data_IF_379930493154
#
_entry.id   IF_379930493154
#
_cell.length_a   1.000
_cell.length_b   1.000
_cell.length_c   1.000
_cell.angle_alpha   90.00
_cell.angle_beta   90.00
_cell.angle_gamma   90.00
#
_symmetry.space_group_name_H-M   'P 1'
#
loop_
_entity.id
_entity.type
_entity.pdbx_description
1 polymer ?
#
# COMPACT_ATOMS: atom_id res chain seq x y z
N UNK A 1 -17.93 -11.33 -25.95
CA UNK A 1 -16.44 -11.36 -25.05
C UNK A 1 -16.00 -9.93 -26.45
N UNK A 2 -15.73 -8.93 -25.16
CA UNK A 2 -14.99 -7.65 -26.26
C UNK A 2 -13.74 -7.95 -26.20
N UNK A 3 -13.30 -8.28 -27.55
CA UNK A 3 -11.39 -7.81 -27.60
C UNK A 3 -10.98 -6.97 -27.47
N UNK A 4 -10.42 -7.01 -26.37
CA UNK A 4 -9.31 -5.92 -26.09
C UNK A 4 -8.01 -6.19 -26.82
N UNK A 5 -7.64 -4.82 -27.34
CA UNK A 5 -6.07 -4.91 -28.04
C UNK A 5 -5.36 -5.24 -27.06
N UNK A 6 -3.97 -6.22 -27.41
CA UNK A 6 -2.92 -6.10 -26.58
C UNK A 6 -2.44 -4.61 -26.30
N UNK A 7 -2.09 -4.71 -24.80
CA UNK A 7 -1.41 -3.21 -24.46
C UNK A 7 -0.09 -3.77 -23.63
N UNK A 8 0.39 -2.48 -23.46
CA UNK A 8 2.12 -2.72 -22.74
C UNK A 8 2.84 -2.74 -23.74
N UNK A 9 4.67 -3.12 -23.57
CA UNK A 9 5.59 -3.05 -24.48
C UNK A 9 5.85 -4.12 -25.02
N UNK A 10 5.00 -4.79 -24.86
CA UNK A 10 5.27 -6.49 -25.55
C UNK A 10 6.17 -7.35 -24.93
N UNK A 11 6.74 -6.97 -23.98
CA UNK A 11 7.79 -7.60 -23.34
C UNK A 11 6.80 -8.64 -22.93
N UNK A 12 6.92 -10.11 -23.35
CA UNK A 12 6.16 -11.35 -22.60
C UNK A 12 6.04 -11.48 -20.83
N UNK A 13 4.93 -11.82 -20.54
CA UNK A 13 5.16 -11.66 -19.08
C UNK A 13 4.98 -10.15 -18.14
N UNK A 14 5.67 -9.36 -19.17
CA UNK A 14 5.89 -7.65 -18.34
C UNK A 14 4.56 -6.98 -17.92
N UNK A 15 3.60 -7.07 -18.38
CA UNK A 15 2.24 -6.55 -17.93
C UNK A 15 1.36 -8.27 -17.57
N UNK A 16 0.69 -8.18 -16.81
CA UNK A 16 -0.69 -8.92 -16.17
C UNK A 16 -1.16 -9.89 -17.31
N UNK A 17 -1.30 -11.16 -17.75
CA UNK A 17 -2.34 -11.87 -19.13
C UNK A 17 -3.20 -11.21 -19.24
N UNK A 18 -4.12 -10.36 -18.91
CA UNK A 18 -5.43 -10.08 -19.32
C UNK A 18 -5.17 -8.51 -20.25
N UNK A 19 -3.50 -8.34 -20.04
CA UNK A 19 -3.45 -7.34 -20.55
C UNK A 19 -3.52 -7.63 -22.22
N UNK A 20 -2.88 -8.56 -22.76
CA UNK A 20 -2.74 -9.19 -23.74
C UNK A 20 -3.32 -10.34 -24.65
N UNK A 21 -3.45 -11.45 -23.81
CA UNK A 21 -3.42 -12.52 -24.51
C UNK A 21 -4.86 -13.80 -23.72
N UNK A 22 -5.48 -12.84 -22.09
CA UNK A 22 -6.26 -13.98 -21.54
C UNK A 22 -7.52 -13.36 -21.64
N UNK A 23 -8.41 -14.17 -21.84
CA UNK A 23 -10.20 -13.55 -21.49
C UNK A 23 -10.00 -13.72 -20.24
N UNK A 24 -10.17 -12.71 -19.46
CA UNK A 24 -10.49 -12.53 -18.00
C UNK A 24 -11.57 -12.71 -17.66
N UNK A 25 -12.60 -13.27 -16.56
CA UNK A 25 -13.93 -13.33 -15.90
C UNK A 25 -13.72 -12.15 -15.02
N UNK A 26 -12.67 -11.57 -14.43
CA UNK A 26 -12.70 -10.63 -13.77
C UNK A 26 -12.74 -9.30 -14.05
N UNK A 27 -11.92 -8.86 -15.02
CA UNK A 27 -12.06 -7.47 -16.23
C UNK A 27 -12.88 -7.13 -16.66
N UNK A 28 -13.57 -5.70 -17.05
CA UNK A 28 -14.31 -5.24 -17.98
C UNK A 28 -13.67 -4.51 -18.68
N UNK A 29 -14.30 -3.70 -19.89
CA UNK A 29 -14.07 -2.59 -20.84
C UNK A 29 -13.66 -1.36 -19.49
N UNK A 30 -14.60 -0.87 -18.43
CA UNK A 30 -14.27 0.06 -17.45
C UNK A 30 -12.89 -0.16 -17.11
N UNK A 31 -12.79 -1.63 -16.63
CA UNK A 31 -10.86 -1.55 -15.84
C UNK A 31 -9.70 -1.66 -17.40
N UNK A 32 -10.26 -1.61 -18.20
CA UNK A 32 -9.23 -1.52 -19.50
C UNK A 32 -9.13 -0.02 -19.76
N UNK A 33 -10.27 0.90 -19.92
CA UNK A 33 -10.02 2.07 -20.22
C UNK A 33 -9.08 2.82 -18.70
N UNK A 34 -9.76 2.59 -17.79
CA UNK A 34 -9.07 2.91 -16.16
C UNK A 34 -7.94 3.02 -16.25
N UNK A 35 -7.41 1.48 -16.53
CA UNK A 35 -5.95 1.34 -16.78
C UNK A 35 -5.20 1.79 -17.58
N UNK A 36 -5.58 2.35 -18.79
CA UNK A 36 -5.21 3.00 -20.35
C UNK A 36 -5.37 4.61 -19.93
N UNK A 37 -5.70 5.36 -18.81
CA UNK A 37 -5.72 6.32 -18.20
C UNK A 37 -4.67 6.36 -17.30
N UNK A 38 -4.66 5.58 -15.87
CA UNK A 38 -3.29 5.30 -14.86
C UNK A 38 -1.98 5.15 -16.15
N UNK A 39 -2.06 4.48 -17.01
CA UNK A 39 -0.53 4.18 -17.59
C UNK A 39 -0.37 5.02 -18.17
N UNK A 40 -1.19 6.13 -18.37
CA UNK A 40 -1.06 7.52 -18.70
C UNK A 40 -0.09 8.06 -18.58
N UNK A 41 -1.33 9.03 -17.14
CA UNK A 41 -0.20 9.45 -16.20
C UNK A 41 0.95 8.87 -15.38
N UNK A 42 0.95 7.87 -15.26
CA UNK A 42 2.28 7.05 -14.42
C UNK A 42 3.29 7.82 -15.59
N UNK A 43 3.31 7.10 -16.58
CA UNK A 43 4.36 7.27 -18.03
C UNK A 43 4.48 8.77 -18.17
N UNK A 44 3.70 10.04 -17.97
CA UNK A 44 3.69 11.14 -18.02
C UNK A 44 4.40 12.28 -16.89
N UNK A 45 3.52 11.43 -16.03
CA UNK A 45 4.08 12.85 -14.99
C UNK A 45 4.79 12.34 -14.41
N UNK A 46 4.67 10.69 -13.47
CA UNK A 46 5.46 10.17 -12.67
C UNK A 46 6.86 9.41 -13.15
N UNK A 47 6.86 8.98 -13.67
CA UNK A 47 8.10 7.51 -14.29
C UNK A 47 9.25 8.52 -14.70
N UNK A 48 9.34 9.76 -15.56
CA UNK A 48 10.47 10.40 -15.62
C UNK A 48 10.78 11.64 -14.89
N UNK A 49 10.50 11.40 -13.56
CA UNK A 49 11.04 12.33 -12.41
C UNK A 49 11.25 11.37 -10.84
N UNK A 50 11.01 9.79 -10.81
CA UNK A 50 10.73 8.85 -9.68
C UNK A 50 12.48 9.55 -9.30
N UNK A 51 13.77 9.45 -9.89
CA UNK A 51 15.32 9.30 -9.88
C UNK A 51 15.36 10.40 -9.04
N UNK A 52 15.02 11.50 -9.10
CA UNK A 52 15.28 13.03 -8.69
C UNK A 52 14.07 12.83 -7.15
N UNK A 53 12.78 12.44 -7.38
CA UNK A 53 12.26 12.51 -6.28
C UNK A 53 12.53 11.40 -5.24
N UNK A 54 12.96 10.39 -5.65
CA UNK A 54 13.81 9.10 -4.92
C UNK A 54 14.99 9.90 -4.18
N UNK A 55 16.05 10.51 -5.08
CA UNK A 55 17.66 11.14 -4.34
C UNK A 55 17.63 12.03 -3.70
N UNK A 56 16.26 13.30 -4.26
CA UNK A 56 16.41 14.16 -3.04
C UNK A 56 14.74 13.73 -1.86
N UNK A 57 14.45 12.27 -1.57
CA UNK A 57 13.55 12.23 -1.09
C UNK A 57 12.24 13.09 -0.11
N UNK A 58 11.56 13.78 -1.36
CA UNK A 58 10.66 14.45 -1.70
C UNK A 58 9.77 14.50 -3.10
N UNK A 59 8.83 14.21 -3.08
CA UNK A 59 7.28 14.59 -4.25
C UNK A 59 7.16 15.88 -3.99
N UNK A 60 7.08 16.32 -4.72
CA UNK A 60 6.21 18.00 -4.82
C UNK A 60 4.94 17.73 -4.68
N UNK A 61 4.30 18.78 -4.01
CA UNK A 61 2.61 18.64 -3.43
C UNK A 61 2.09 19.28 -4.50
N UNK A 62 2.56 19.71 -5.64
CA UNK A 62 1.39 19.66 -6.54
C UNK A 62 0.67 17.73 -7.46
N UNK A 63 2.34 17.43 -7.61
CA UNK A 63 1.76 15.71 -8.14
C UNK A 63 0.46 15.24 -7.29
N UNK A 64 0.08 15.34 -5.70
CA UNK A 64 -0.88 15.19 -5.34
C UNK A 64 -2.00 15.71 -5.75
N UNK A 65 -1.88 16.53 -6.20
CA UNK A 65 -3.06 17.61 -6.58
C UNK A 65 -3.52 17.14 -8.35
N UNK A 66 -2.46 16.87 -9.08
CA UNK A 66 -2.45 16.31 -10.07
C UNK A 66 -2.77 15.31 -10.22
N UNK A 67 -2.70 14.35 -9.32
CA UNK A 67 -3.38 12.93 -8.92
C UNK A 67 -4.95 12.78 -9.04
N UNK A 68 -5.35 13.61 -8.25
CA UNK A 68 -6.81 13.99 -8.13
C UNK A 68 -7.42 14.40 -9.20
N UNK A 69 -6.91 15.75 -10.27
CA UNK A 69 -7.05 16.11 -11.30
C UNK A 69 -6.77 15.19 -12.30
N UNK A 70 -6.28 14.35 -12.26
CA UNK A 70 -6.34 12.75 -13.62
C UNK A 70 -7.50 11.94 -12.99
N UNK A 71 -8.31 12.50 -11.40
CA UNK A 71 -9.11 11.35 -11.58
C UNK A 71 -9.00 10.00 -11.13
N UNK A 72 -7.66 10.04 -10.65
CA UNK A 72 -7.10 8.60 -9.85
C UNK A 72 -7.10 8.48 -8.05
N UNK A 73 -6.73 9.89 -7.49
CA UNK A 73 -6.76 9.52 -5.98
C UNK A 73 -8.01 9.48 -5.61
N UNK A 74 -8.86 9.34 -5.35
CA UNK A 74 -9.77 8.65 -4.75
C UNK A 74 -9.74 7.36 -5.00
N UNK A 75 -9.52 6.50 -5.86
CA UNK A 75 -9.59 5.37 -6.22
C UNK A 75 -8.93 4.68 -4.97
N UNK A 76 -8.03 5.25 -4.36
CA UNK A 76 -7.06 4.44 -3.20
C UNK A 76 -7.51 4.17 -2.07
N UNK A 77 -9.15 4.36 -1.44
CA UNK A 77 -9.81 3.89 -0.43
C UNK A 77 -10.79 2.76 -0.34
N UNK A 78 -10.56 1.97 -1.45
CA UNK A 78 -11.21 0.82 -1.36
C UNK A 78 -12.92 1.29 -2.00
N UNK A 79 -13.91 0.70 -1.92
CA UNK A 79 -15.41 0.94 -2.44
C UNK A 79 -16.19 0.75 -1.26
N UNK A 80 -17.29 2.25 -1.09
CA UNK A 80 -17.68 2.43 -2.79
C UNK A 80 -16.64 3.59 -3.09
N UNK A 81 -17.30 4.42 -4.35
CA UNK A 81 -16.23 5.57 -4.43
C UNK A 81 -17.23 6.89 -3.59
N UNK A 82 -15.82 7.49 -3.29
CA UNK A 82 -16.47 8.63 -2.28
C UNK A 82 -17.42 9.90 -3.23
N UNK A 83 -18.12 9.42 -3.55
CA UNK A 83 -19.02 10.38 -4.47
C UNK A 83 -19.29 11.80 -4.13
N UNK A 84 -19.86 11.41 -2.12
CA UNK A 84 -20.75 12.66 -1.22
C UNK A 84 -19.17 13.69 -0.96
N UNK A 85 -17.91 13.44 -1.47
CA UNK A 85 -16.40 13.95 -0.51
C UNK A 85 -15.74 14.39 -1.94
N UNK A 86 -16.07 13.95 -3.18
CA UNK A 86 -15.56 14.04 -4.11
C UNK A 86 -16.64 14.67 -5.57
N UNK A 87 -17.33 15.62 -5.53
CA UNK A 87 -18.58 15.28 -6.41
C UNK A 87 -17.93 15.41 -8.13
N UNK A 88 -16.85 16.17 -8.10
CA UNK A 88 -16.76 16.53 -9.54
C UNK A 88 -15.50 15.52 -10.00
N UNK A 89 -14.99 14.78 -9.34
CA UNK A 89 -14.02 13.55 -9.68
C UNK A 89 -15.03 12.35 -10.38
N UNK A 90 -14.55 12.26 -11.66
CA UNK A 90 -15.84 11.48 -12.47
C UNK A 90 -15.36 10.01 -11.93
N UNK A 91 -16.25 9.04 -11.15
CA UNK A 91 -16.04 7.55 -10.88
C UNK A 91 -16.33 6.55 -12.02
N UNK A 92 -15.42 5.63 -11.92
CA UNK A 92 -14.79 4.83 -13.03
C UNK A 92 -16.73 3.69 -13.13
N UNK A 93 -16.87 4.11 -14.25
CA UNK A 93 -18.56 2.58 -14.47
C UNK A 93 -17.89 1.74 -13.92
N UNK A 94 -19.08 1.28 -12.75
CA UNK A 94 -18.99 -0.13 -12.22
C UNK A 94 -17.87 -0.09 -11.33
N UNK A 95 -17.23 1.33 -10.68
CA UNK A 95 -16.18 1.15 -9.56
C UNK A 95 -16.30 -0.21 -8.45
N UNK A 96 -15.05 -0.85 -8.41
CA UNK A 96 -14.92 -1.94 -7.88
C UNK A 96 -13.18 -1.95 -7.44
N UNK A 97 -12.77 -3.06 -6.17
CA UNK A 97 -11.72 -3.26 -6.24
C UNK A 97 -10.65 -3.79 -7.17
N UNK A 98 -11.07 -4.22 -8.25
CA UNK A 98 -10.10 -4.44 -9.50
C UNK A 98 -9.64 -3.33 -10.35
N UNK A 99 -10.46 -1.74 -9.88
CA UNK A 99 -10.05 -0.77 -10.40
C UNK A 99 -9.06 0.20 -9.41
N UNK A 100 -9.55 -0.28 -8.47
CA UNK A 100 -8.17 0.11 -7.23
C UNK A 100 -7.33 -0.64 -7.15
N UNK A 101 -6.87 -1.79 -7.43
CA UNK A 101 -5.76 -2.73 -8.23
C UNK A 101 -5.06 -2.14 -9.21
N UNK A 102 -5.65 -2.20 -10.10
CA UNK A 102 -4.95 -0.96 -11.46
C UNK A 102 -4.48 -0.06 -11.24
N UNK A 103 -4.87 1.00 -10.39
CA UNK A 103 -4.10 2.08 -9.46
C UNK A 103 -2.71 1.85 -8.87
N UNK A 104 -2.67 0.80 -7.79
CA UNK A 104 -1.20 0.30 -7.45
C UNK A 104 -0.48 -0.58 -8.53
N UNK A 105 -1.02 -1.30 -8.62
CA UNK A 105 -0.48 -1.85 -9.92
C UNK A 105 -0.04 -1.04 -11.30
N UNK A 106 -0.61 0.03 -11.81
CA UNK A 106 -0.05 1.10 -12.67
C UNK A 106 0.92 1.90 -12.03
N UNK A 107 1.13 2.38 -10.57
CA UNK A 107 1.58 3.13 -9.80
C UNK A 107 2.92 2.30 -9.53
N UNK A 108 3.05 1.30 -9.62
CA UNK A 108 4.17 0.67 -9.13
C UNK A 108 5.18 0.09 -10.38
N UNK A 109 4.46 0.17 -11.74
CA UNK A 109 5.55 -0.14 -12.72
C UNK A 109 6.50 1.33 -12.62
N UNK A 110 6.47 2.83 -12.18
CA UNK A 110 7.51 3.06 -12.30
C UNK A 110 9.14 2.69 -11.31
N UNK A 111 8.66 1.76 -10.51
CA UNK A 111 9.43 1.41 -9.76
C UNK A 111 10.25 1.84 -8.78
N UNK A 112 9.63 2.54 -7.93
CA UNK A 112 9.96 2.67 -6.60
C UNK A 112 8.84 2.83 -5.40
N UNK A 113 9.59 2.02 -4.71
CA UNK A 113 8.18 1.88 -3.59
C UNK A 113 8.16 3.34 -2.80
N UNK A 114 9.01 3.89 -3.08
CA UNK A 114 9.07 5.56 -2.12
C UNK A 114 7.98 6.54 -2.59
N UNK A 115 8.60 6.54 -4.03
CA UNK A 115 6.92 7.45 -5.08
C UNK A 115 5.71 6.98 -4.50
N UNK A 116 5.77 5.74 -4.88
CA UNK A 116 4.36 4.94 -4.81
C UNK A 116 3.48 5.23 -3.41
N UNK A 117 4.56 5.27 -2.46
CA UNK A 117 4.02 5.38 -0.76
C UNK A 117 3.51 6.74 -0.54
N UNK A 118 4.44 7.75 -0.73
CA UNK A 118 4.50 8.90 -0.27
C UNK A 118 3.21 10.05 -1.37
N UNK A 119 2.75 9.42 -2.43
CA UNK A 119 1.58 9.57 -2.60
C UNK A 119 0.70 8.79 -2.61
N UNK A 120 0.59 7.70 -2.31
CA UNK A 120 -1.19 7.37 -1.91
C UNK A 120 -1.10 5.96 -0.81
N UNK A 121 -0.06 5.82 -0.80
CA UNK A 121 -0.25 4.98 0.47
C UNK A 121 -0.66 5.71 1.57
N UNK A 122 -0.24 6.71 2.24
CA UNK A 122 -1.03 7.52 3.29
C UNK A 122 -2.42 7.79 3.18
N UNK A 123 -2.68 8.46 1.90
CA UNK A 123 -4.22 8.03 2.10
C UNK A 123 -5.09 7.06 2.13
N UNK A 124 -4.03 5.49 1.31
CA UNK A 124 -4.76 4.19 1.47
C UNK A 124 -5.20 3.34 3.05
N UNK A 125 -3.84 3.90 4.05
CA UNK A 125 -4.03 3.36 5.09
C UNK A 125 -4.36 3.95 5.87
N UNK A 126 -4.26 5.33 5.72
CA UNK A 126 -4.62 6.67 7.00
C UNK A 126 -5.90 6.66 7.20
N UNK A 127 -6.38 7.36 5.57
CA UNK A 127 -7.98 7.36 5.54
C UNK A 127 -9.07 7.02 5.86
N UNK A 128 -8.93 5.38 5.40
CA UNK A 128 -10.29 4.55 5.56
C UNK A 128 -10.75 4.92 6.80
N UNK A 129 -10.27 4.82 8.09
CA UNK A 129 -10.86 4.77 9.37
C UNK A 129 -11.64 5.98 9.56
N UNK A 130 -10.96 7.24 9.17
CA UNK A 130 -11.60 8.41 8.76
C UNK A 130 -12.95 8.36 8.39
N UNK A 131 -12.80 8.04 7.09
CA UNK A 131 -14.40 7.50 5.98
C UNK A 131 -15.34 6.82 6.47
N UNK A 132 -14.82 5.15 7.44
CA UNK A 132 -15.57 4.59 7.50
C UNK A 132 -16.43 4.74 9.04
N UNK A 133 -15.70 5.24 9.83
CA UNK A 133 -16.05 5.12 11.13
C UNK A 133 -15.86 6.77 11.73
N UNK A 134 -15.85 7.62 11.32
CA UNK A 134 -15.40 9.09 11.52
C UNK A 134 -16.46 9.64 11.52
N UNK A 135 -16.76 10.86 12.66
CA UNK A 135 -17.98 11.63 12.43
C UNK A 135 -17.84 12.34 10.68
N UNK A 136 -19.29 12.73 10.49
CA UNK A 136 -19.46 13.30 8.95
C UNK A 136 -18.52 14.65 9.28
N UNK A 137 -18.56 15.63 10.34
CA UNK A 137 -18.00 16.37 10.09
C UNK A 137 -15.89 15.87 10.04
N UNK A 138 -15.63 14.98 10.51
CA UNK A 138 -14.10 14.39 10.07
C UNK A 138 -14.13 13.62 9.15
N UNK A 139 -15.50 13.41 8.17
CA UNK A 139 -15.23 12.91 6.66
C UNK A 139 -15.09 13.94 5.66
N UNK A 140 -16.00 15.31 6.48
CA UNK A 140 -15.56 16.75 5.07
C UNK A 140 -14.56 17.28 5.54
N UNK A 141 -13.86 17.57 6.98
CA UNK A 141 -12.88 18.54 7.17
C UNK A 141 -11.42 17.58 7.21
N UNK A 142 -11.11 16.17 7.06
CA UNK A 142 -10.29 15.78 6.78
C UNK A 142 -10.36 14.77 5.63
N UNK A 143 -11.57 14.00 5.30
CA UNK A 143 -11.43 13.30 4.27
C UNK A 143 -11.85 13.68 2.87
N UNK A 144 -12.46 14.87 2.54
CA UNK A 144 -12.95 15.84 1.16
C UNK A 144 -11.32 16.10 0.67
N UNK A 145 -10.49 17.04 1.78
CA UNK A 145 -9.53 17.54 1.03
C UNK A 145 -7.81 16.63 1.15
N UNK A 146 -8.02 15.47 1.68
CA UNK A 146 -6.73 14.29 1.61
C UNK A 146 -7.31 13.61 0.17
N UNK A 147 -8.97 13.37 -0.01
CA UNK A 147 -9.35 12.73 -1.58
C UNK A 147 -8.68 13.77 -2.70
N UNK A 148 -9.20 15.00 -2.74
CA UNK A 148 -8.70 16.16 -3.26
C UNK A 148 -7.19 16.14 -3.25
N UNK A 149 -6.28 15.58 -2.83
CA UNK A 149 -4.55 15.72 -2.64
C UNK A 149 -4.46 17.20 -2.22
N UNK A 150 -5.22 17.96 -1.41
CA UNK A 150 -4.93 19.16 -0.47
C UNK A 150 -4.58 18.80 0.40
N UNK A 151 -4.55 17.85 1.19
CA UNK A 151 -4.15 16.99 2.68
C UNK A 151 -3.49 16.32 2.64
N UNK A 152 -2.46 15.91 3.33
CA UNK A 152 -1.53 14.74 3.24
C UNK A 152 -1.97 13.87 4.77
N UNK A 153 -2.45 12.67 4.93
CA UNK A 153 -2.79 12.12 6.06
C UNK A 153 -1.81 11.02 6.24
N UNK A 154 -1.35 10.24 7.25
CA UNK A 154 -1.06 9.17 7.62
C UNK A 154 -1.69 8.32 8.29
N UNK A 155 -1.36 6.93 8.56
CA UNK A 155 -1.87 6.03 9.65
C UNK A 155 -0.50 5.84 11.12
N UNK A 156 -0.72 6.40 12.42
CA UNK A 156 0.33 6.19 13.41
C UNK A 156 0.01 5.30 14.41
N UNK A 157 0.15 4.07 14.07
CA UNK A 157 -0.23 2.53 14.96
C UNK A 157 1.06 2.34 15.73
N UNK A 158 2.27 2.27 15.04
CA UNK A 158 3.16 1.46 15.73
C UNK A 158 3.85 2.78 16.32
N UNK A 159 4.64 1.86 17.77
CA UNK A 159 5.39 2.66 18.50
C UNK A 159 6.74 2.25 18.59
N UNK A 160 7.64 1.99 19.50
CA UNK A 160 9.34 1.91 19.44
C UNK A 160 9.25 0.49 20.48
N UNK A 161 7.92 0.61 21.67
CA UNK A 161 7.64 -0.28 22.11
C UNK A 161 7.06 -1.60 21.67
N UNK A 162 6.21 -1.29 20.65
CA UNK A 162 4.74 -1.93 20.34
C UNK A 162 4.63 -2.12 18.60
N UNK A 163 5.54 -3.28 18.06
CA UNK A 163 5.06 -3.29 16.64
C UNK A 163 4.14 -4.29 16.22
N UNK A 164 4.64 -5.46 16.09
CA UNK A 164 3.50 -6.90 16.03
C UNK A 164 2.84 -6.91 17.13
N UNK A 165 2.64 -6.27 18.19
CA UNK A 165 1.67 -6.08 19.57
C UNK A 165 0.89 -4.88 19.85
N UNK A 166 0.43 -4.25 18.49
CA UNK A 166 -0.39 -3.43 18.81
C UNK A 166 -1.21 -3.37 19.54
N UNK A 167 -1.88 -4.50 20.41
CA UNK A 167 -2.74 -4.24 21.70
C UNK A 167 -1.91 -3.94 22.84
N UNK A 168 -0.63 -3.54 22.72
CA UNK A 168 -0.12 -3.12 23.85
C UNK A 168 0.57 -1.66 23.57
N UNK A 169 -0.03 -1.22 22.60
CA UNK A 169 0.44 0.52 22.92
C UNK A 169 0.71 1.02 24.23
N UNK A 170 1.42 2.44 24.38
CA UNK A 170 1.18 3.05 25.26
C UNK A 170 1.10 4.37 25.27
N UNK A 171 1.08 4.98 23.70
CA UNK A 171 0.84 6.54 23.55
C UNK A 171 -0.76 6.53 23.95
N UNK A 172 -0.76 7.34 25.01
CA UNK A 172 -2.07 7.18 26.14
C UNK A 172 -2.85 8.74 25.58
N UNK A 173 -4.11 8.98 25.52
CA UNK A 173 -5.11 9.94 25.91
C UNK A 173 -5.88 10.13 26.80
N UNK A 174 -5.38 10.58 27.77
CA UNK A 174 -6.40 10.94 29.07
C UNK A 174 -7.45 12.30 28.58
N UNK A 175 -9.02 12.13 28.90
CA UNK A 175 -9.71 13.06 29.23
C UNK A 175 -9.44 14.36 30.00
N UNK A 176 -9.38 15.68 29.83
CA UNK A 176 -9.05 16.97 30.49
C UNK A 176 -10.08 16.90 31.52
N UNK A 177 -9.84 17.43 32.88
CA UNK A 177 -10.92 18.04 33.83
C UNK A 177 -12.41 18.06 33.31
N UNK A 178 -12.41 19.57 31.67
CA UNK A 178 -13.41 19.93 31.55
C UNK A 178 -14.48 18.26 30.43
N UNK A 179 -13.71 17.32 30.26
CA UNK A 179 -14.19 16.20 29.44
C UNK A 179 -14.12 16.88 27.94
N UNK A 180 -13.87 17.74 27.36
CA UNK A 180 -13.79 18.62 26.26
C UNK A 180 -12.77 17.38 25.27
N UNK A 181 -11.62 17.78 25.86
CA UNK A 181 -10.26 17.24 24.70
C UNK A 181 -9.89 15.79 26.00
N UNK A 182 -9.04 15.76 25.17
CA UNK A 182 -7.87 14.79 25.27
C UNK A 182 -6.69 15.61 25.15
N UNK A 183 -5.92 14.97 26.61
CA UNK A 183 -4.14 14.97 26.22
C UNK A 183 -3.49 13.89 26.37
N UNK A 184 -2.90 14.26 24.78
CA UNK A 184 -2.43 12.92 24.14
C UNK A 184 -0.90 13.08 24.23
N UNK A 185 -0.10 11.90 25.16
CA UNK A 185 1.23 11.63 25.24
C UNK A 185 2.03 10.40 25.15
N UNK A 186 2.85 10.17 24.21
CA UNK A 186 3.75 9.09 23.70
C UNK A 186 4.19 9.69 22.27
N UNK A 187 4.67 8.38 21.72
CA UNK A 187 5.53 8.70 20.26
C UNK A 187 5.03 7.63 19.47
N UNK A 188 5.15 7.74 17.84
CA UNK A 188 4.91 6.79 17.07
C UNK A 188 5.89 6.43 16.38
N UNK A 189 6.06 5.51 15.74
CA UNK A 189 7.66 4.69 15.01
C UNK A 189 6.98 4.51 13.34
N UNK A 190 7.54 4.65 12.46
CA UNK A 190 7.86 3.93 10.86
C UNK A 190 6.91 4.44 10.77
N UNK A 191 5.88 5.93 11.06
CA UNK A 191 5.06 6.52 10.26
C UNK A 191 5.14 7.57 8.77
N UNK A 192 4.64 6.29 7.81
CA UNK A 192 4.98 6.41 6.35
C UNK A 192 3.77 7.98 6.26
N UNK A 193 4.39 9.11 5.60
CA UNK A 193 4.19 10.27 5.23
C UNK A 193 3.88 11.44 6.23
N UNK A 194 4.82 10.68 7.95
CA UNK A 194 4.35 11.48 8.84
C UNK A 194 5.22 12.94 8.48
N UNK A 195 6.32 12.95 7.81
CA UNK A 195 7.02 14.19 7.74
C UNK A 195 6.40 15.37 6.71
N UNK A 196 5.62 15.23 6.28
CA UNK A 196 4.58 16.05 5.24
C UNK A 196 3.02 15.75 5.65
N UNK A 197 2.15 15.39 6.52
CA UNK A 197 0.98 14.92 6.67
C UNK A 197 0.57 15.81 7.60
N UNK A 198 -0.53 16.60 6.76
CA UNK A 198 -1.56 17.77 7.75
C UNK A 198 -2.29 16.41 9.19
N UNK A 199 -2.61 15.67 8.77
CA UNK A 199 -3.14 14.77 9.86
C UNK A 199 -2.82 13.40 9.78
N UNK A 200 -3.23 13.01 11.20
CA UNK A 200 -2.60 11.80 11.99
C UNK A 200 -3.66 11.22 12.15
N UNK A 201 -3.75 9.97 12.19
CA UNK A 201 -5.52 8.84 11.92
C UNK A 201 -4.09 8.09 13.38
N UNK A 202 -4.18 8.24 14.30
CA UNK A 202 -3.54 7.91 15.62
C UNK A 202 -4.04 7.10 16.54
N UNK A 203 -3.46 5.85 17.18
CA UNK A 203 -4.00 4.83 17.98
C UNK A 203 -3.84 5.73 19.32
N UNK A 204 -4.33 5.63 20.25
CA UNK A 204 -4.18 6.10 21.74
C UNK A 204 -4.39 4.87 22.44
N UNK A 205 -4.01 4.86 23.90
CA UNK A 205 -4.69 4.29 24.74
C UNK A 205 -5.48 5.14 25.97
N UNK A 206 -6.89 4.65 25.45
CA UNK A 206 -7.58 5.75 26.38
C UNK A 206 -8.09 5.21 27.79
N UNK A 207 -8.39 3.68 27.45
CA UNK A 207 -8.68 2.80 28.73
C UNK A 207 -7.85 1.68 29.22
N UNK A 208 -7.87 0.60 29.93
CA UNK A 208 -6.86 -0.47 30.47
C UNK A 208 -6.13 -1.35 29.21
N UNK A 209 -5.63 -1.67 29.47
CA UNK A 209 -4.57 -2.97 28.87
C UNK A 209 -5.64 -3.65 27.98
N UNK A 210 -4.56 -3.93 26.93
CA UNK A 210 -4.98 -5.01 25.69
C UNK A 210 -6.17 -4.51 24.75
N UNK A 211 -6.82 -5.07 24.28
CA UNK A 211 -7.38 -4.60 22.71
C UNK A 211 -8.70 -3.39 23.10
N UNK A 212 -9.19 -4.04 24.45
CA UNK A 212 -10.73 -3.33 25.27
C UNK A 212 -9.98 -1.80 25.30
N UNK A 213 -8.79 -1.04 25.09
CA UNK A 213 -8.93 0.25 25.87
C UNK A 213 -7.87 0.92 24.92
N UNK A 214 -7.85 0.63 23.18
CA UNK A 214 -7.43 1.16 22.40
C UNK A 214 -8.59 2.08 21.82
N UNK A 215 -8.28 3.97 21.24
CA UNK A 215 -9.13 4.63 20.45
C UNK A 215 -8.27 5.20 19.44
N UNK A 216 -9.02 5.32 17.97
CA UNK A 216 -8.58 5.89 17.31
C UNK A 216 -8.57 7.41 17.40
N UNK A 217 -7.57 8.57 16.90
CA UNK A 217 -7.80 9.93 17.10
C UNK A 217 -7.39 10.27 16.27
N UNK A 218 -7.94 11.72 15.50
CA UNK A 218 -7.62 12.54 14.06
C UNK A 218 -6.51 13.68 15.13
N UNK A 219 -5.65 13.47 14.83
CA UNK A 219 -4.52 15.15 15.18
C UNK A 219 -4.01 15.62 14.18
N UNK A 220 -3.99 17.08 14.51
CA UNK A 220 -3.85 17.42 13.25
C UNK A 220 -2.23 17.97 13.64
N UNK A 221 -0.96 17.93 12.60
CA UNK A 221 -0.17 18.78 12.43
C UNK A 221 0.22 20.18 13.56
N UNK A 222 -0.36 20.80 13.23
CA UNK A 222 -0.96 22.35 13.68
C UNK A 222 -0.69 22.36 14.83
N UNK A 223 -1.22 21.35 15.54
CA UNK A 223 -1.61 20.83 17.32
C UNK A 223 -0.14 21.24 18.27
N UNK A 224 -0.20 22.37 18.83
CA UNK A 224 1.35 22.24 19.90
C UNK A 224 1.18 21.02 20.57
N UNK A 225 2.49 20.56 20.51
CA UNK A 225 3.45 19.37 21.26
C UNK A 225 3.31 18.73 20.18
N UNK A 226 2.57 18.34 19.21
CA UNK A 226 3.17 17.24 17.92
C UNK A 226 4.31 17.98 16.84
N UNK A 227 5.82 16.81 17.36
CA UNK A 227 6.84 17.07 16.94
C UNK A 227 7.28 15.66 15.47
N UNK A 228 7.95 15.61 14.40
CA UNK A 228 8.12 15.38 13.61
C UNK A 228 9.30 15.19 13.26
N UNK A 229 10.18 13.63 13.12
CA UNK A 229 11.10 13.86 12.59
C UNK A 229 11.48 12.44 11.49
N UNK A 230 11.69 13.13 10.19
CA UNK A 230 12.37 12.40 9.29
C UNK A 230 13.11 10.94 10.03
N UNK A 231 13.14 9.53 9.07
CA UNK A 231 14.17 8.53 9.60
C UNK A 231 15.13 8.46 8.48
N UNK A 232 16.05 7.86 8.77
CA UNK A 232 16.92 7.78 7.49
C UNK A 232 17.18 5.84 7.22
N UNK A 233 15.68 5.36 6.44
CA UNK A 233 15.45 3.94 5.99
C UNK A 233 16.60 3.55 4.68
N UNK A 234 16.78 2.05 5.10
CA UNK A 234 17.18 2.09 3.75
C UNK A 234 16.84 2.39 2.22
N UNK A 235 15.64 2.29 2.57
CA UNK A 235 14.75 2.44 0.96
C UNK A 235 13.39 3.12 1.40
N UNK A 236 12.44 3.10 0.13
CA UNK A 236 11.19 4.10 0.08
C UNK A 236 11.41 5.64 0.87
N UNK A 237 12.46 6.41 -0.07
CA UNK A 237 12.63 6.92 0.83
C UNK A 237 12.04 8.60 0.27
N UNK A 238 11.00 8.95 -0.44
CA UNK A 238 10.37 10.04 -1.18
C UNK A 238 9.10 9.41 0.13
N UNK A 239 8.45 8.56 0.61
CA UNK A 239 7.41 7.88 1.60
C UNK A 239 7.63 8.51 2.63
N UNK A 240 9.32 9.09 3.17
CA UNK A 240 9.01 10.18 4.15
C UNK A 240 8.94 9.39 5.57
N UNK A 241 9.51 8.40 5.97
CA UNK A 241 9.22 7.38 7.05
C UNK A 241 9.28 8.60 8.52
N UNK A 242 8.72 8.63 9.43
CA UNK A 242 8.92 9.42 10.33
C UNK A 242 8.58 8.87 11.60
N UNK A 243 9.16 9.42 12.75
CA UNK A 243 9.07 9.34 14.24
C UNK A 243 8.40 10.59 14.43
N UNK A 244 7.08 10.59 15.53
CA UNK A 244 6.36 11.47 15.76
C UNK A 244 6.47 11.15 17.16
N UNK A 245 6.49 12.37 17.95
CA UNK A 245 6.28 12.40 19.66
C UNK A 245 5.21 13.50 20.02
N UNK A 246 3.91 13.17 20.50
CA UNK A 246 3.19 14.27 21.34
C UNK A 246 3.28 14.37 22.34
N UNK A 247 3.55 15.65 22.97
CA UNK A 247 3.96 15.81 24.24
C UNK A 247 2.63 16.65 24.76
N UNK A 248 1.35 16.04 25.50
CA UNK A 248 0.71 16.83 25.83
C UNK A 248 -0.50 17.80 25.15
N UNK A 249 -0.48 17.13 23.85
CA UNK A 249 -1.01 17.52 22.86
C UNK A 249 -2.56 17.72 23.17
N UNK A 250 -3.66 18.93 23.00
CA UNK A 250 -4.91 19.32 23.44
C UNK A 250 -5.28 19.04 22.07
N UNK A 251 -6.23 17.55 22.33
CA UNK A 251 -7.22 17.07 20.79
C UNK A 251 -8.32 17.24 21.30
N UNK A 252 -9.34 17.51 20.89
CA UNK A 252 -10.87 17.88 21.19
C UNK A 252 -11.71 16.65 20.81
N UNK A 253 -12.80 16.51 21.61
CA UNK A 253 -12.98 14.61 21.56
C UNK A 253 -13.71 14.70 20.59
N UNK A 254 -14.19 15.44 19.86
CA UNK A 254 -14.68 15.35 18.05
C UNK A 254 -14.17 14.84 17.09
N UNK A 255 -12.28 14.75 17.80
CA UNK A 255 -11.83 14.24 16.93
C UNK A 255 -11.48 12.34 16.92
N UNK A 256 -12.61 11.98 17.71
CA UNK A 256 -12.48 10.82 18.04
C UNK A 256 -12.90 10.00 16.96
N UNK A 257 -12.28 8.77 16.65
CA UNK A 257 -13.04 8.24 15.08
C UNK A 257 -13.93 7.03 15.85
N UNK A 258 -15.10 7.16 15.32
CA UNK A 258 -16.15 6.07 16.02
C UNK A 258 -15.94 5.78 17.08
N UNK A 259 -16.07 5.09 18.27
CA UNK A 259 -16.38 5.20 19.73
C UNK A 259 -15.06 5.06 20.35
N UNK A 260 -15.27 5.10 21.71
CA UNK A 260 -13.51 4.79 22.71
C UNK A 260 -13.84 3.62 23.06
N UNK A 261 -12.48 2.99 23.22
CA UNK A 261 -12.45 2.11 22.97
C UNK A 261 -11.99 0.70 22.34
N UNK A 262 -13.16 1.11 20.98
CA UNK A 262 -13.22 0.57 19.86
C UNK A 262 -12.23 0.75 19.16
N UNK A 263 -11.26 1.69 19.10
CA UNK A 263 -10.14 1.90 18.08
C UNK A 263 -9.38 0.53 17.79
N UNK A 264 -9.22 -0.41 18.15
CA UNK A 264 -8.91 -1.77 17.53
C UNK A 264 -9.49 -2.79 16.75
N UNK A 265 -10.69 -2.69 16.99
CA UNK A 265 -11.79 -2.99 16.02
C UNK A 265 -11.52 -2.38 14.63
N UNK A 266 -11.30 -0.77 14.76
CA UNK A 266 -11.34 -0.40 13.28
C UNK A 266 -9.92 -0.37 12.43
N UNK A 267 -9.13 -0.69 13.38
CA UNK A 267 -7.48 -0.83 12.86
C UNK A 267 -7.50 -2.46 12.42
N UNK A 268 -8.45 -3.51 13.17
CA UNK A 268 -8.36 -4.80 12.19
C UNK A 268 -9.60 -4.97 11.18
N UNK A 269 -10.26 -3.96 10.51
CA UNK A 269 -11.30 -3.62 9.84
C UNK A 269 -10.41 -3.27 8.60
N UNK A 270 -9.41 -2.21 9.23
CA UNK A 270 -8.82 -1.75 7.61
C UNK A 270 -7.36 -2.88 7.20
N UNK A 271 -6.89 -3.49 7.96
CA UNK A 271 -5.58 -3.99 7.72
C UNK A 271 -5.67 -4.95 6.70
N UNK A 272 -7.17 -5.89 6.57
CA UNK A 272 -7.09 -6.84 5.35
C UNK A 272 -6.83 -5.80 4.07
N UNK A 273 -7.45 -4.97 3.81
CA UNK A 273 -7.35 -4.08 2.85
C UNK A 273 -6.06 -3.45 2.60
N UNK A 274 -5.63 -2.98 3.64
CA UNK A 274 -3.75 -2.48 3.24
C UNK A 274 -3.27 -4.13 3.20
N UNK A 275 -3.38 -4.76 3.74
CA UNK A 275 -2.12 -5.85 3.31
C UNK A 275 -2.41 -6.67 1.85
N UNK A 276 -3.67 -6.57 1.62
CA UNK A 276 -4.65 -6.70 -0.10
C UNK A 276 -3.61 -5.72 -1.03
N UNK A 277 -3.20 -4.61 -0.63
CA UNK A 277 -2.71 -3.00 -1.20
C UNK A 277 -0.80 -3.92 -1.34
N UNK A 278 -0.50 -4.36 0.07
CA UNK A 278 1.21 -4.69 -0.34
C UNK A 278 1.01 -6.12 -1.22
N UNK A 279 0.14 -6.43 -1.51
CA UNK A 279 0.22 -7.51 -2.37
C UNK A 279 0.61 -7.27 -3.91
N UNK A 280 -0.24 -6.63 -3.98
CA UNK A 280 -0.64 -5.72 -5.79
C UNK A 280 0.56 -4.79 -5.51
N UNK A 281 1.10 -4.38 -5.12
CA UNK A 281 2.68 -3.81 -4.90
C UNK A 281 3.63 -4.29 -4.88
N UNK A 282 3.99 -5.19 -4.40
CA UNK A 282 5.12 -5.94 -4.26
C UNK A 282 5.20 -7.05 -5.87
N UNK A 283 4.03 -7.78 -6.04
CA UNK A 283 3.61 -8.41 -7.43
C UNK A 283 4.27 -7.55 -8.07
N UNK A 284 3.94 -6.06 -8.46
CA UNK A 284 4.16 -5.51 -9.38
C UNK A 284 5.96 -5.32 -9.46
N UNK A 285 6.19 -5.13 -8.19
CA UNK A 285 7.58 -4.40 -8.29
C UNK A 285 8.42 -5.50 -8.77
N UNK A 286 7.98 -7.01 -8.38
CA UNK A 286 8.72 -8.06 -9.28
C UNK A 286 8.60 -8.32 -10.06
N UNK A 287 7.33 -8.13 -11.50
CA UNK A 287 7.40 -8.45 -12.57
C UNK A 287 8.32 -6.90 -13.06
N UNK A 288 8.54 -5.85 -12.61
CA UNK A 288 9.38 -4.83 -12.87
C UNK A 288 10.57 -5.58 -13.10
N UNK A 289 11.25 -6.09 -11.97
CA UNK A 289 12.49 -6.55 -11.72
C UNK A 289 12.80 -7.66 -13.18
N UNK A 290 11.77 -8.73 -13.31
CA UNK A 290 11.62 -9.67 -14.57
C UNK A 290 11.61 -8.70 -15.57
N UNK A 291 11.02 -7.58 -15.87
CA UNK A 291 10.75 -7.27 -17.68
C UNK A 291 12.31 -6.19 -17.75
N UNK A 292 13.07 -5.45 -16.56
CA UNK A 292 13.52 -5.03 -17.14
C UNK A 292 14.93 -5.99 -17.18
N UNK A 293 14.98 -7.33 -15.98
CA UNK A 293 16.15 -7.67 -16.72
C UNK A 293 15.91 -8.62 -17.74
N UNK A 294 14.60 -8.78 -18.04
CA UNK A 294 14.27 -9.18 -19.92
C UNK A 294 14.71 -8.27 -21.02
N UNK A 295 14.43 -7.01 -20.84
CA UNK A 295 15.06 -5.76 -21.77
C UNK A 295 16.54 -5.85 -21.48
N UNK A 296 17.19 -5.79 -20.05
CA UNK A 296 18.59 -5.84 -20.28
C UNK A 296 19.31 -7.51 -21.11
N UNK A 297 18.62 -8.64 -20.46
CA UNK A 297 19.25 -9.43 -21.10
C UNK A 297 19.52 -9.41 -22.63
N UNK A 298 18.28 -9.04 -23.87
CA UNK A 298 18.77 -8.79 -24.80
C UNK A 298 18.99 -7.83 -25.50
N UNK A 299 19.68 -6.83 -24.90
CA UNK A 299 20.72 -6.18 -25.35
C UNK A 299 22.42 -6.26 -24.73
N UNK A 300 22.40 -6.69 -23.06
CA UNK A 300 23.70 -7.02 -22.95
C UNK A 300 24.64 -8.12 -23.30
N UNK A 301 25.91 -8.07 -23.95
CA UNK A 301 26.51 -9.15 -24.75
C UNK A 301 27.44 -9.47 -24.00
N UNK A 302 27.91 -10.86 -23.17
CA UNK A 302 29.14 -10.82 -22.57
C UNK A 302 29.72 -12.57 -23.50
N UNK A 303 30.71 -12.64 -23.25
CA UNK A 303 31.47 -13.84 -24.12
C UNK A 303 30.92 -14.45 -25.51
N UNK A 304 31.08 -13.36 -26.13
CA UNK A 304 30.16 -13.21 -28.09
C UNK A 304 28.84 -13.18 -28.02
N UNK A 305 27.85 -13.90 -27.07
CA UNK A 305 26.71 -13.26 -27.56
C UNK A 305 25.73 -12.34 -26.39
N UNK A 306 24.69 -12.41 -26.59
CA UNK A 306 23.58 -11.47 -25.75
C UNK A 306 23.20 -12.29 -24.32
N UNK A 307 22.88 -11.77 -23.47
CA UNK A 307 22.44 -12.61 -21.92
C UNK A 307 21.55 -13.78 -22.02
N UNK A 308 20.54 -13.29 -22.60
CA UNK A 308 19.59 -14.01 -23.09
C UNK A 308 19.79 -15.65 -23.78
N UNK A 309 20.81 -15.32 -24.18
CA UNK A 309 21.52 -16.55 -25.03
C UNK A 309 22.30 -17.52 -23.70
N UNK A 310 22.73 -17.30 -22.90
CA UNK A 310 22.98 -18.30 -21.88
C UNK A 310 21.83 -18.56 -20.92
N UNK A 311 21.65 -20.02 -20.57
CA UNK A 311 20.71 -20.63 -20.45
C UNK A 311 20.38 -20.38 -18.53
N UNK A 312 21.50 -20.15 -18.11
CA UNK A 312 21.21 -19.68 -16.77
C UNK A 312 20.51 -18.13 -16.33
N UNK A 313 20.75 -17.41 -17.57
CA UNK A 313 20.28 -16.48 -17.98
C UNK A 313 18.52 -16.78 -18.25
N UNK A 314 18.24 -17.70 -18.96
CA UNK A 314 17.05 -17.53 -18.86
C UNK A 314 16.04 -18.54 -17.88
N UNK A 315 16.46 -19.57 -17.20
CA UNK A 315 16.59 -20.32 -15.71
C UNK A 315 15.93 -18.69 -14.99
N UNK A 316 16.83 -18.27 -14.46
CA UNK A 316 16.64 -16.92 -13.75
C UNK A 316 14.84 -16.05 -14.00
N UNK A 317 15.25 -15.79 -15.39
CA UNK A 317 13.76 -15.50 -15.65
C UNK A 317 12.58 -16.57 -15.74
N UNK A 318 12.88 -17.65 -16.00
CA UNK A 318 11.70 -18.41 -15.97
C UNK A 318 10.78 -18.93 -14.35
N UNK A 319 11.96 -18.36 -13.37
CA UNK A 319 11.57 -18.73 -12.02
C UNK A 319 11.03 -17.52 -11.43
N UNK A 320 11.38 -16.16 -12.28
CA UNK A 320 10.75 -14.65 -11.82
C UNK A 320 9.26 -15.05 -12.48
N UNK A 321 8.90 -15.40 -13.42
CA UNK A 321 7.69 -15.62 -14.09
C UNK A 321 6.97 -16.66 -13.71
N UNK A 322 7.43 -17.68 -13.50
CA UNK A 322 6.53 -18.84 -12.67
C UNK A 322 5.91 -18.14 -11.17
N UNK A 323 6.95 -17.79 -10.46
CA UNK A 323 6.25 -17.21 -9.13
C UNK A 323 5.63 -15.58 -9.14
N UNK A 324 5.88 -14.78 -10.07
CA UNK A 324 5.12 -13.90 -9.77
C UNK A 324 3.31 -13.73 -10.98
N UNK A 325 3.61 -14.57 -11.87
CA UNK A 325 2.24 -14.86 -12.56
C UNK A 325 1.51 -15.92 -11.24
N UNK A 326 2.10 -16.82 -10.49
CA UNK A 326 1.45 -17.69 -9.68
C UNK A 326 0.54 -16.57 -8.47
N UNK A 327 1.62 -15.62 -8.00
CA UNK A 327 1.06 -15.03 -6.94
C UNK A 327 0.12 -13.76 -7.92
N UNK A 328 -0.02 -13.17 -9.13
CA UNK A 328 -1.21 -12.30 -9.49
C UNK A 328 -2.29 -13.42 -9.56
N UNK A 329 -2.39 -14.27 -10.09
CA UNK A 329 -3.32 -15.28 -9.84
C UNK A 329 -3.99 -15.82 -8.57
N UNK A 330 -3.37 -15.73 -7.41
CA UNK A 330 -3.82 -15.55 -6.29
C UNK A 330 -4.53 -14.16 -6.15
N UNK A 331 -3.46 -13.09 -6.04
CA UNK A 331 -4.75 -11.74 -5.83
C UNK A 331 -5.75 -11.69 -6.59
N UNK A 332 -5.81 -11.57 -8.12
CA UNK A 332 -6.97 -11.72 -8.81
C UNK A 332 -7.99 -12.83 -8.11
N UNK A 333 -8.05 -13.52 -7.78
CA UNK A 333 -9.01 -14.60 -6.75
C UNK A 333 -9.65 -13.64 -5.48
N UNK A 334 -8.68 -12.86 -4.55
CA UNK A 334 -8.78 -12.38 -3.20
C UNK A 334 -9.44 -11.50 -4.05
N UNK A 335 -9.29 -10.46 -4.54
CA UNK A 335 -10.07 -9.00 -5.60
C UNK A 335 -11.09 -9.50 -5.82
N UNK A 336 -11.39 -10.90 -6.52
CA UNK A 336 -12.55 -10.94 -6.48
C UNK A 336 -13.74 -11.45 -5.66
N UNK A 337 -13.23 -11.99 -4.76
CA UNK A 337 -13.67 -12.23 -3.24
C UNK A 337 -14.30 -11.30 -2.73
N UNK A 338 -13.28 -10.12 -2.41
CA UNK A 338 -13.37 -8.92 -1.73
C UNK A 338 -14.43 -7.92 -2.97
N UNK A 339 -14.97 -8.19 -4.18
CA UNK A 339 -16.46 -7.82 -4.94
C UNK A 339 -17.80 -8.44 -4.35
N UNK A 340 -17.65 -9.86 -3.95
CA UNK A 340 -18.74 -10.79 -4.23
C UNK A 340 -19.40 -10.92 -2.62
N UNK A 341 -18.21 -11.19 -1.89
CA UNK A 341 -18.83 -11.34 -0.16
C UNK A 341 -19.12 -9.80 -0.14
N UNK A 342 -20.38 -10.38 0.93
CA UNK A 342 -20.33 -9.25 2.18
C UNK A 342 -18.63 -8.61 2.79
N UNK A 343 -19.19 -7.68 3.46
CA UNK A 343 -18.17 -6.75 4.61
C UNK A 343 -17.92 -8.22 5.46
N UNK A 344 -18.65 -8.33 5.99
CA UNK A 344 -18.92 -9.44 6.97
C UNK A 344 -18.19 -10.93 7.07
N UNK A 345 -18.74 -11.29 5.71
CA UNK A 345 -18.39 -12.92 5.32
C UNK A 345 -16.48 -12.70 4.83
N UNK A 346 -16.54 -11.71 3.99
CA UNK A 346 -14.94 -11.44 3.71
C UNK A 346 -13.72 -10.98 5.11
N UNK A 347 -13.83 -10.42 5.87
CA UNK A 347 -13.49 -10.25 7.15
C UNK A 347 -12.66 -11.44 7.93
N UNK A 348 -13.63 -12.42 7.81
CA UNK A 348 -13.71 -13.55 8.12
C UNK A 348 -13.41 -15.21 7.64
N UNK A 349 -13.36 -14.58 6.03
CA UNK A 349 -12.78 -15.81 4.99
C UNK A 349 -11.57 -15.39 4.58
N UNK A 350 -11.43 -13.79 4.34
CA UNK A 350 -10.04 -13.62 3.58
C UNK A 350 -9.06 -12.80 4.44
N UNK A 351 -8.93 -12.78 5.94
CA UNK A 351 -8.19 -12.32 6.96
C UNK A 351 -6.94 -13.65 6.51
N UNK A 352 -6.89 -14.60 6.75
CA UNK A 352 -6.38 -15.63 6.50
C UNK A 352 -5.32 -16.26 5.51
N UNK A 353 -6.11 -15.93 4.42
CA UNK A 353 -5.56 -16.05 2.78
C UNK A 353 -4.89 -14.83 2.09
N UNK A 354 -5.44 -13.28 2.39
CA UNK A 354 -4.70 -12.29 2.37
C UNK A 354 -3.52 -12.47 3.00
N UNK A 355 -3.21 -12.73 4.20
CA UNK A 355 -2.17 -12.52 5.27
C UNK A 355 -0.90 -13.53 4.58
N UNK A 356 -1.08 -14.92 4.14
CA UNK A 356 -0.29 -15.93 3.19
C UNK A 356 0.37 -14.83 2.21
N UNK A 357 -1.05 -14.63 1.34
CA UNK A 357 -0.75 -13.67 -0.09
C UNK A 357 0.40 -12.74 0.16
N UNK A 358 0.57 -11.56 1.45
CA UNK A 358 1.68 -10.72 1.18
C UNK A 358 2.38 -11.54 1.68
N UNK A 359 2.55 -12.81 1.95
CA UNK A 359 4.14 -13.21 2.78
C UNK A 359 4.42 -13.66 1.27
N UNK A 360 3.74 -14.57 1.02
CA UNK A 360 3.72 -14.77 -1.03
C UNK A 360 4.05 -14.19 -1.52
N UNK A 361 3.88 -12.90 -1.93
CA UNK A 361 4.07 -11.39 -3.11
C UNK A 361 5.63 -11.05 -2.62
N UNK A 362 5.80 -10.67 -1.20
CA UNK A 362 6.89 -10.53 -0.56
C UNK A 362 8.28 -11.11 -0.62
N UNK A 363 7.84 -12.42 -0.47
CA UNK A 363 9.77 -13.42 -0.52
C UNK A 363 9.28 -13.55 -2.59
N UNK A 364 8.35 -13.14 -3.33
CA UNK A 364 8.44 -13.27 -4.64
C UNK A 364 9.43 -12.03 -4.93
N UNK A 365 8.85 -11.01 -4.48
CA UNK A 365 10.05 -9.18 -4.79
C UNK A 365 11.20 -9.48 -4.36
N UNK A 366 11.19 -10.26 -3.00
CA UNK A 366 12.92 -9.95 -2.77
C UNK A 366 13.56 -11.44 -3.82
N UNK A 367 13.17 -12.01 -4.02
CA UNK A 367 13.50 -13.31 -5.29
C UNK A 367 14.06 -12.24 -6.47
N UNK A 368 12.61 -11.94 -6.89
CA UNK A 368 12.86 -10.98 -7.88
C UNK A 368 14.30 -10.26 -8.35
N UNK A 369 14.03 -9.35 -7.41
CA UNK A 369 14.81 -8.00 -6.95
C UNK A 369 16.58 -8.31 -7.13
N UNK A 370 16.48 -9.52 -6.25
CA UNK A 370 17.87 -10.12 -5.94
C UNK A 370 18.65 -10.68 -7.38
N UNK A 371 17.61 -11.84 -8.20
CA UNK A 371 17.85 -12.35 -9.49
C UNK A 371 18.06 -11.30 -10.50
N UNK A 372 17.46 -10.03 -10.34
CA UNK A 372 17.69 -8.81 -11.09
C UNK A 372 18.83 -7.86 -10.99
N UNK A 373 19.00 -7.94 -9.61
CA UNK A 373 20.55 -7.70 -9.51
C UNK A 373 21.53 -8.33 -9.60
N UNK A 374 21.81 -9.76 -9.86
CA UNK A 374 22.57 -10.70 -10.51
C UNK A 374 22.56 -10.53 -12.09
N UNK A 375 21.50 -10.73 -12.75
CA UNK A 375 21.11 -10.18 -14.17
C UNK A 375 21.92 -9.06 -14.68
N UNK A 376 21.88 -7.60 -14.21
CA UNK A 376 22.16 -6.58 -14.30
C UNK A 376 23.60 -6.48 -13.84
N UNK A 377 24.52 -7.27 -13.00
CA UNK A 377 25.56 -7.41 -12.44
C UNK A 377 25.86 -5.99 -11.88
N UNK A 378 26.98 -5.46 -11.99
CA UNK A 378 27.25 -4.28 -11.39
C UNK A 378 26.89 -2.99 -11.62
N UNK A 379 26.20 -2.83 -12.55
CA UNK A 379 25.21 -1.93 -12.78
C UNK A 379 23.64 -1.71 -12.16
N UNK A 380 23.11 -2.79 -11.50
CA UNK A 380 22.55 -3.12 -10.24
C UNK A 380 23.26 -1.91 -9.10
N UNK A 381 24.01 -2.18 -8.79
CA UNK A 381 25.23 -1.65 -7.60
C UNK A 381 24.87 -0.13 -7.70
N UNK A 382 24.78 0.58 -8.60
CA UNK A 382 25.22 1.96 -8.74
C UNK A 382 23.54 2.51 -8.85
N UNK A 383 23.15 3.55 -8.25
CA UNK A 383 22.56 4.68 -8.26
C UNK A 383 22.32 5.37 -9.14
N UNK A 384 21.17 5.23 -9.96
CA UNK A 384 20.71 5.97 -11.40
C UNK A 384 20.91 5.20 -12.80
N UNK A 385 21.67 5.49 -13.85
CA UNK A 385 22.01 4.78 -15.04
C UNK A 385 20.87 4.13 -15.59
N UNK A 386 21.67 2.93 -16.09
CA UNK A 386 20.27 1.51 -16.69
C UNK A 386 20.03 0.56 -15.74
N UNK A 387 20.52 0.48 -14.27
CA UNK A 387 20.21 -0.73 -13.48
C UNK A 387 19.28 0.55 -12.02
N UNK A 388 19.29 1.16 -12.36
CA UNK A 388 18.66 2.18 -11.44
C UNK A 388 17.14 1.62 -10.80
N UNK A 389 16.30 1.24 -11.54
CA UNK A 389 14.84 0.68 -10.84
C UNK A 389 15.46 -0.64 -10.51
N UNK A 390 16.45 -1.84 -10.59
CA UNK A 390 16.52 -2.97 -9.55
C UNK A 390 17.56 -2.21 -8.41
N UNK A 391 18.89 -1.71 -8.86
CA UNK A 391 18.85 -0.70 -7.52
C UNK A 391 17.99 -0.09 -6.37
N UNK A 392 17.14 0.25 -6.72
CA UNK A 392 16.28 1.20 -5.84
C UNK A 392 15.29 -0.21 -5.08
N UNK A 393 14.57 -1.10 -6.14
CA UNK A 393 13.57 -2.22 -5.85
C UNK A 393 14.70 -2.82 -5.08
N UNK A 394 15.91 -3.20 -4.91
CA UNK A 394 16.42 -4.11 -4.34
C UNK A 394 16.51 -3.55 -2.67
N UNK A 395 16.54 -1.99 -2.75
CA UNK A 395 16.71 -1.26 -1.03
C UNK A 395 15.03 -1.65 -0.75
N UNK A 396 14.30 -1.62 -1.67
CA UNK A 396 12.73 -1.51 -0.96
C UNK A 396 12.38 -2.90 -0.63
N UNK A 397 12.64 -3.79 -0.96
CA UNK A 397 12.59 -5.34 -0.47
C UNK A 397 11.46 -5.24 1.05
N UNK A 398 12.82 -4.84 1.94
CA UNK A 398 12.48 -4.62 3.39
C UNK A 398 11.35 -3.93 3.83
N UNK A 399 11.35 -2.62 3.34
CA UNK A 399 10.18 -1.92 3.68
C UNK A 399 8.64 -2.76 3.08
N UNK A 400 8.37 -4.10 1.90
CA UNK A 400 7.61 -4.47 2.15
C UNK A 400 7.32 -5.77 3.30
N UNK A 401 8.61 -6.53 2.84
CA UNK A 401 7.97 -7.88 3.76
C UNK A 401 8.35 -7.48 4.92
N UNK A 402 8.46 -6.51 5.87
CA UNK A 402 8.07 -5.93 7.48
C UNK A 402 6.93 -5.22 7.74
N UNK A 403 6.53 -3.95 7.50
CA UNK A 403 5.18 -3.81 7.87
C UNK A 403 3.94 -4.29 7.35
N UNK A 404 2.85 -3.69 7.59
CA UNK A 404 1.28 -4.84 7.20
C UNK A 404 1.53 -6.05 8.21
N UNK A 405 2.12 -6.45 8.95
CA UNK A 405 2.57 -7.81 9.48
C UNK A 405 3.77 -8.59 9.13
N UNK A 406 4.67 -8.57 9.87
CA UNK A 406 6.02 -9.19 9.81
C UNK A 406 5.39 -10.70 9.32
N UNK A 407 6.55 -11.51 8.16
CA UNK A 407 6.68 -12.75 7.84
C UNK A 407 6.05 -13.73 8.70
N UNK A 408 6.56 -14.03 9.83
CA UNK A 408 6.27 -14.83 10.80
C UNK A 408 5.25 -14.50 11.34
N UNK A 409 4.10 -13.58 11.76
CA UNK A 409 3.23 -12.62 12.41
C UNK A 409 1.58 -13.52 11.02
N UNK A 410 2.06 -13.30 10.08
CA UNK A 410 1.30 -13.43 9.24
C UNK A 410 1.14 -14.36 8.60
N UNK A 411 2.23 -15.73 8.24
CA UNK A 411 2.05 -17.05 8.18
C UNK A 411 1.46 -17.71 9.90
N UNK A 412 1.50 -16.85 11.09
CA UNK A 412 0.53 -17.58 12.29
C UNK A 412 -0.42 -17.15 12.11
N UNK A 413 -0.96 -15.87 11.59
CA UNK A 413 -2.20 -15.44 11.97
C UNK A 413 -3.18 -16.26 10.52
N UNK A 414 -2.34 -16.63 8.94
CA UNK A 414 -2.93 -17.54 8.22
C UNK A 414 -3.24 -19.32 8.92
N UNK A 415 -2.46 -19.40 9.53
CA UNK A 415 -2.94 -20.66 10.34
C UNK A 415 -4.19 -20.20 11.58
N UNK A 416 -4.04 -19.72 12.13
CA UNK A 416 -4.17 -19.29 13.70
C UNK A 416 -6.14 -18.96 12.90
N UNK A 417 -6.74 -18.48 11.72
CA UNK A 417 -7.56 -18.16 11.00
C UNK A 417 -8.14 -20.29 10.63
N UNK A 418 -7.14 -20.28 9.75
CA UNK A 418 -7.50 -21.62 9.35
C UNK A 418 -8.01 -22.90 10.87
N UNK A 419 -7.70 -22.77 11.85
CA UNK A 419 -7.98 -23.40 12.78
C UNK A 419 -9.19 -23.00 13.66
N UNK A 420 -9.56 -21.88 13.78
CA UNK A 420 -10.88 -20.89 13.71
C UNK A 420 -11.81 -21.77 13.13
N UNK A 421 -12.01 -21.57 11.88
CA UNK A 421 -12.95 -21.58 10.46
C UNK A 421 -12.92 -23.27 11.01
N UNK A 422 -11.60 -23.94 11.42
CA UNK A 422 -12.14 -25.16 11.40
C UNK A 422 -12.91 -25.74 12.98
N UNK A 423 -13.00 -24.95 13.29
CA UNK A 423 -13.37 -25.82 14.94
C UNK A 423 -15.14 -25.16 14.78
N UNK A 424 -15.18 -24.18 14.31
CA UNK A 424 -16.70 -23.55 14.14
C UNK A 424 -16.98 -24.97 13.07
N UNK A 425 -16.57 -25.34 11.67
CA UNK A 425 -17.26 -26.03 10.73
C UNK A 425 -17.55 -27.76 11.77
N UNK A 426 -16.70 -27.85 12.81
CA UNK A 426 -16.65 -28.97 13.41
C UNK A 426 -17.79 -28.79 14.54
N UNK A 427 -18.32 -27.78 14.92
CA UNK A 427 -19.30 -27.40 16.00
C UNK A 427 -20.66 -26.94 15.08
N UNK A 428 -20.62 -27.49 13.99
CA UNK A 428 -21.91 -27.28 12.81
C UNK A 428 -22.34 -29.48 12.68
N UNK A 429 -21.16 -29.89 12.72
CA UNK A 429 -21.43 -31.47 12.53
C UNK A 429 -21.67 -32.09 13.61
#
# INVERSE_FOLDING_TARGET
MTTREPFGEGVPFGDPSWYTTFNSPYYTMSHAKFRDKVRAFVERDIAPYVHEWDETKTIPPEVYRATYAAGILPAVVGKPWPKDLVPECEEPEHFDYFHELIVFDEFARCGSGGVLWGLLEGIHIGLPPVLNFGSEDLRRRVGAPCLRGEGIICLAITEPYAGSDVANIRCEAKLDPSGKFYRVTGEKKWITNGIWADYFTVAVRTGGPGMGGISLLVIERSMPGVDCRRMDCMGVWASGTTFITFEDVKVPVENLIGKENEGFKYIMHNFNHERWGFVIQANRFARVCYEESFKYAHRRRTFGKKLIEHPVIRHKLAEMIRQVEATHYLLETITYQMNTMTKEESSKALAGITALAKVQSTKVFEFCAREAAQVFGGASYVRGGQGEKIERLYRDVRAYAIPGGSEEIMLDLGVRQAMKQWQVAQSRL
#
